data_IF_872042910973
#
_entry.id   IF_872042910973
#
_cell.length_a   1.000
_cell.length_b   1.000
_cell.length_c   1.000
_cell.angle_alpha   90.00
_cell.angle_beta   90.00
_cell.angle_gamma   90.00
#
_symmetry.space_group_name_H-M   'P 1'
#
loop_
_entity.id
_entity.type
_entity.pdbx_description
1 polymer ?
#
# COMPACT_ATOMS: atom_id res chain seq x y z
N UNK A 1 24.96 -3.84 -7.66
CA UNK A 1 23.57 -3.74 -7.08
C UNK A 1 23.79 -3.60 -5.77
N UNK A 2 22.96 -2.13 -4.75
CA UNK A 2 22.86 -2.00 -3.70
C UNK A 2 21.77 -2.62 -3.23
N UNK A 3 21.92 -3.46 -1.80
CA UNK A 3 21.00 -4.31 -1.25
C UNK A 3 20.08 -3.43 -0.10
N UNK A 4 18.97 -3.07 -0.52
CA UNK A 4 18.56 -1.88 0.28
C UNK A 4 17.68 -2.22 1.57
N UNK A 5 18.71 -3.01 2.31
CA UNK A 5 18.50 -3.44 3.35
C UNK A 5 17.05 -4.43 3.99
N UNK A 6 16.49 -4.22 3.42
CA UNK A 6 14.78 -4.95 3.58
C UNK A 6 15.23 -6.70 3.86
N UNK A 7 14.99 -7.07 5.02
CA UNK A 7 15.65 -8.27 5.62
C UNK A 7 14.30 -9.37 5.88
N UNK A 8 13.14 -8.73 5.90
CA UNK A 8 11.69 -9.57 5.87
C UNK A 8 11.21 -9.81 4.77
N UNK A 9 10.46 -10.40 4.32
CA UNK A 9 9.52 -10.56 3.35
C UNK A 9 8.33 -10.66 3.66
N UNK A 10 7.48 -9.21 3.13
CA UNK A 10 5.69 -9.09 2.96
C UNK A 10 5.47 -9.74 2.18
N UNK A 11 4.17 -10.50 2.92
CA UNK A 11 3.36 -10.92 1.74
C UNK A 11 2.15 -10.30 1.70
N UNK A 12 1.70 -10.19 0.37
CA UNK A 12 0.33 -9.10 -0.09
C UNK A 12 -0.85 -10.53 -0.39
N UNK A 13 -2.18 -10.00 0.80
CA UNK A 13 -3.10 -10.61 1.29
C UNK A 13 -4.33 -9.81 0.20
N UNK A 14 -5.02 -10.79 -0.53
CA UNK A 14 -6.54 -10.11 -0.88
C UNK A 14 -7.26 -10.39 -0.10
N UNK A 15 -8.31 -10.16 0.63
CA UNK A 15 -9.52 -10.36 1.15
C UNK A 15 -10.86 -9.63 0.86
N UNK A 16 -11.91 -10.66 1.43
CA UNK A 16 -13.05 -10.00 1.04
C UNK A 16 -14.10 -9.88 2.32
N UNK A 17 -13.88 -9.10 2.85
CA UNK A 17 -14.56 -8.90 4.05
C UNK A 17 -15.38 -7.59 3.94
N UNK A 18 -16.70 -7.42 4.13
CA UNK A 18 -17.54 -6.74 3.95
C UNK A 18 -18.08 -5.72 5.76
N UNK A 19 -17.18 -6.61 6.64
CA UNK A 19 -17.69 -5.91 7.53
C UNK A 19 -16.23 -5.26 8.45
N UNK A 20 -15.48 -5.17 7.22
CA UNK A 20 -14.02 -4.32 7.66
C UNK A 20 -14.15 -3.14 6.58
N UNK A 21 -14.38 -1.77 6.82
CA UNK A 21 -14.36 -1.04 6.11
C UNK A 21 -13.31 -0.24 5.42
N UNK A 22 -12.56 -0.54 5.73
CA UNK A 22 -10.70 -0.40 5.62
C UNK A 22 -10.65 -1.20 4.15
N UNK A 23 -9.75 -0.13 3.21
CA UNK A 23 -8.99 -0.23 1.99
C UNK A 23 -7.76 -1.60 2.09
N UNK A 24 -7.23 -1.28 3.17
CA UNK A 24 -6.33 -2.18 3.16
C UNK A 24 -5.72 -2.11 4.59
N UNK A 25 -4.90 -2.80 5.43
CA UNK A 25 -4.17 -2.27 6.45
C UNK A 25 -2.44 -3.25 6.34
N UNK A 26 -1.83 -3.02 7.00
CA UNK A 26 -0.07 -3.97 7.44
C UNK A 26 -0.50 -4.05 8.91
N UNK A 27 -0.64 -5.39 9.24
CA UNK A 27 -0.81 -6.18 9.76
C UNK A 27 0.51 -6.40 11.20
N UNK A 28 0.43 -6.63 12.23
CA UNK A 28 1.75 -6.82 13.47
C UNK A 28 2.23 -7.87 12.68
N UNK A 29 1.79 -9.18 12.08
CA UNK A 29 2.41 -10.55 11.45
C UNK A 29 3.08 -10.15 10.08
N UNK A 30 3.44 -9.06 10.03
CA UNK A 30 4.43 -8.47 8.88
C UNK A 30 4.01 -8.53 7.46
N UNK A 31 2.32 -8.85 7.04
CA UNK A 31 2.00 -8.68 5.69
C UNK A 31 1.12 -7.43 5.37
N UNK A 32 0.80 -7.30 4.35
CA UNK A 32 -0.02 -6.33 3.98
C UNK A 32 -1.43 -6.87 3.24
N UNK A 33 -2.55 -6.77 3.75
CA UNK A 33 -4.02 -6.89 3.40
C UNK A 33 -4.74 -6.26 2.85
N UNK A 34 -5.54 -5.95 1.75
CA UNK A 34 -6.13 -5.31 0.76
C UNK A 34 -7.47 -5.69 0.78
N UNK A 35 -8.48 -5.25 1.06
CA UNK A 35 -9.85 -5.43 1.30
C UNK A 35 -10.67 -5.36 -0.52
N UNK A 36 -10.96 -6.24 -1.21
CA UNK A 36 -11.40 -6.14 -2.45
C UNK A 36 -12.92 -5.68 -2.21
N UNK A 37 -13.27 -5.92 -0.86
CA UNK A 37 -14.42 -5.23 -0.87
C UNK A 37 -14.95 -4.01 -1.15
N UNK A 38 -14.09 -2.79 -0.42
CA UNK A 38 -13.84 -1.87 -0.75
C UNK A 38 -12.62 -1.21 -1.78
N UNK A 39 -12.14 -1.46 -2.26
CA UNK A 39 -11.29 -0.89 -3.48
C UNK A 39 -12.03 -1.13 -4.47
N UNK A 40 -12.52 -0.32 -5.04
CA UNK A 40 -13.45 0.23 -6.29
C UNK A 40 -12.48 0.25 -7.62
N UNK A 41 -11.45 0.84 -8.00
CA UNK A 41 -11.19 0.70 -9.16
C UNK A 41 -9.42 0.67 -8.54
N UNK A 42 -8.93 0.71 -10.15
CA UNK A 42 -7.13 0.21 -10.13
C UNK A 42 -6.43 1.18 -9.56
N UNK A 43 -6.69 2.33 -9.28
CA UNK A 43 -5.77 3.25 -8.68
C UNK A 43 -6.31 3.26 -7.25
N UNK A 44 -7.38 3.03 -6.30
CA UNK A 44 -7.52 2.67 -5.13
C UNK A 44 -6.99 1.44 -4.98
N UNK A 45 -6.33 -0.03 -5.49
CA UNK A 45 -5.69 -0.71 -5.13
C UNK A 45 -4.48 -0.43 -5.43
N UNK A 46 -3.78 0.63 -6.35
CA UNK A 46 -2.49 1.01 -6.37
C UNK A 46 -2.55 1.52 -4.85
N UNK A 47 -2.76 2.83 -4.88
CA UNK A 47 -2.78 3.32 -3.46
C UNK A 47 -2.64 3.20 -2.24
N UNK A 48 -3.67 1.85 -1.97
CA UNK A 48 -3.74 1.59 -0.96
C UNK A 48 -2.39 0.67 -0.74
N UNK A 49 -2.25 -0.62 -1.92
CA UNK A 49 -0.93 -0.96 -1.76
C UNK A 49 0.20 -0.24 -1.60
N UNK A 50 0.60 0.89 -1.94
CA UNK A 50 1.85 2.03 -1.95
C UNK A 50 1.93 2.24 -0.76
N UNK A 51 0.62 2.51 0.08
CA UNK A 51 0.46 2.93 1.35
C UNK A 51 1.18 2.24 2.29
N UNK A 52 0.22 0.90 2.37
CA UNK A 52 0.39 -0.28 2.75
C UNK A 52 2.13 -0.68 2.63
N UNK A 53 2.42 -0.80 1.28
CA UNK A 53 3.70 -0.98 1.35
C UNK A 53 5.01 0.20 2.25
N UNK A 54 4.33 1.31 2.35
CA UNK A 54 5.32 2.69 3.13
C UNK A 54 5.48 1.82 4.52
N UNK A 55 4.19 1.42 4.76
CA UNK A 55 4.20 0.98 6.80
C UNK A 55 5.13 -0.28 6.82
N UNK A 56 5.22 -1.35 5.89
CA UNK A 56 6.00 -2.36 5.74
C UNK A 56 7.25 -1.68 5.89
N UNK A 57 7.95 -1.00 4.82
CA UNK A 57 9.25 -0.89 4.78
C UNK A 57 9.76 -0.02 6.10
N UNK A 58 8.99 1.07 6.59
CA UNK A 58 8.85 1.48 7.86
C UNK A 58 9.43 0.72 9.00
N UNK A 59 8.62 -0.33 8.74
CA UNK A 59 8.64 -1.14 10.24
C UNK A 59 9.81 -1.98 9.90
N UNK A 60 10.44 -2.26 8.88
CA UNK A 60 11.80 -2.93 8.83
C UNK A 60 12.60 -1.81 8.51
N UNK A 61 12.88 -0.67 8.96
CA UNK A 61 13.87 0.16 9.03
C UNK A 61 14.19 0.31 10.47
N UNK A 62 15.93 -0.29 11.36
CA UNK A 62 16.22 -0.03 12.33
C UNK A 62 16.48 1.16 12.84
N UNK A 63 16.81 2.21 12.08
CA UNK A 63 16.92 3.32 12.60
C UNK A 63 15.10 3.74 13.14
N UNK A 64 14.18 3.23 12.99
CA UNK A 64 13.04 3.98 12.95
C UNK A 64 11.91 3.07 14.27
N UNK A 65 12.67 3.08 15.85
CA UNK A 65 12.38 2.52 16.56
C UNK A 65 10.51 2.92 17.07
N UNK A 66 9.98 2.14 18.04
CA UNK A 66 9.09 2.34 18.34
C UNK A 66 8.20 3.33 19.03
N UNK A 67 9.25 4.35 19.70
CA UNK A 67 9.11 5.85 20.59
C UNK A 67 9.01 6.07 19.43
N UNK A 68 9.57 6.34 17.72
CA UNK A 68 9.65 7.39 16.95
C UNK A 68 8.46 7.32 15.94
N UNK A 69 7.86 6.08 15.74
CA UNK A 69 6.07 5.47 15.37
C UNK A 69 5.55 5.85 16.24
N UNK A 70 5.62 5.80 17.53
CA UNK A 70 4.42 6.64 17.99
C UNK A 70 4.20 7.65 18.25
N UNK A 71 5.39 8.80 18.28
CA UNK A 71 5.25 9.92 18.27
C UNK A 71 5.35 10.91 16.93
N UNK A 72 5.67 10.43 16.06
CA UNK A 72 4.63 10.85 14.76
C UNK A 72 4.40 9.87 13.74
N UNK A 73 3.32 9.64 14.30
CA UNK A 73 2.08 9.04 14.02
C UNK A 73 1.53 9.41 12.85
N UNK A 74 1.23 10.67 12.84
CA UNK A 74 0.20 11.55 12.56
C UNK A 74 1.14 11.78 11.06
N UNK A 75 2.53 12.11 10.95
CA UNK A 75 3.46 11.91 9.74
C UNK A 75 4.13 11.46 9.15
N UNK A 76 3.94 9.64 9.90
CA UNK A 76 4.45 8.62 9.42
C UNK A 76 3.15 8.29 8.32
N UNK A 77 1.46 8.43 8.73
CA UNK A 77 0.51 8.20 8.06
C UNK A 77 0.17 9.34 6.72
N UNK A 78 1.06 10.29 6.88
CA UNK A 78 0.76 11.55 5.60
C UNK A 78 1.70 10.65 4.74
N UNK A 79 3.12 10.78 5.30
CA UNK A 79 3.95 9.96 4.67
C UNK A 79 3.58 8.85 3.70
N UNK A 80 2.99 7.92 4.72
CA UNK A 80 2.38 6.62 3.56
C UNK A 80 1.59 7.08 2.99
N UNK A 81 0.64 8.09 2.72
CA UNK A 81 -0.83 8.39 1.74
C UNK A 81 0.10 8.89 0.50
N UNK A 82 0.86 9.80 1.09
CA UNK A 82 1.98 10.19 -0.23
C UNK A 82 2.59 9.70 -1.34
N UNK A 83 3.36 8.42 -0.35
CA UNK A 83 3.79 7.24 -0.98
C UNK A 83 2.78 6.15 -1.74
N UNK A 84 1.32 6.49 -1.70
CA UNK A 84 0.24 5.16 -2.17
C UNK A 84 -0.16 6.46 -3.23
N UNK A 85 -0.44 7.45 -3.25
CA UNK A 85 -0.44 8.77 -4.49
C UNK A 85 0.64 8.30 -5.59
N UNK A 86 1.89 8.61 -5.16
CA UNK A 86 2.93 8.85 -5.47
C UNK A 86 3.16 8.09 -6.76
N UNK A 87 3.27 6.37 -5.88
CA UNK A 87 3.13 5.19 -6.92
C UNK A 87 2.02 5.01 -7.43
N UNK A 88 0.57 5.17 -7.37
CA UNK A 88 -0.34 4.81 -8.33
C UNK A 88 -0.79 6.03 -9.26
N UNK A 89 0.20 6.92 -9.02
CA UNK A 89 0.49 8.06 -10.25
C UNK A 89 0.95 7.52 -11.23
N UNK A 90 2.38 6.78 -10.49
CA UNK A 90 3.20 6.21 -11.63
C UNK A 90 2.90 4.77 -11.78
N UNK A 91 2.05 4.20 -11.25
CA UNK A 91 1.28 3.04 -12.07
C UNK A 91 0.20 3.47 -13.41
N UNK A 92 -0.40 4.72 -13.51
CA UNK A 92 -1.54 5.14 -14.20
C UNK A 92 -0.77 5.87 -15.13
N UNK A 93 0.37 6.49 -15.23
CA UNK A 93 1.30 6.90 -16.18
C UNK A 93 2.21 5.69 -17.08
N UNK A 94 2.30 4.86 -16.26
CA UNK A 94 2.86 3.46 -16.94
C UNK A 94 2.28 2.79 -17.74
N UNK A 95 0.67 2.68 -17.51
CA UNK A 95 -0.31 1.85 -18.16
C UNK A 95 -1.13 2.70 -19.39
N UNK A 96 -0.71 4.34 -19.30
CA UNK A 96 -1.43 4.88 -20.28
C UNK A 96 0.43 4.77 -21.33
N UNK A 97 1.10 5.21 -20.81
CA UNK A 97 2.34 4.60 -21.96
C UNK A 97 2.97 3.81 -22.85
N UNK A 98 2.95 2.39 -21.21
CA UNK A 98 3.45 1.27 -21.76
C UNK A 98 2.72 -0.01 -21.62
N UNK A 99 1.42 0.44 -21.02
CA UNK A 99 0.64 -0.19 -20.98
C UNK A 99 -0.73 -0.76 -22.04
N UNK A 100 -1.73 -1.27 -22.30
CA UNK A 100 -2.72 -1.57 -22.91
C UNK A 100 -3.74 -0.79 -22.90
N UNK A 101 -3.69 0.80 -22.02
CA UNK A 101 -4.65 1.81 -22.19
C UNK A 101 -4.58 2.03 -20.22
N UNK A 102 -5.60 2.77 -20.33
CA UNK A 102 -5.77 3.54 -18.75
C UNK A 102 -5.71 2.25 -17.81
N UNK A 103 -5.64 3.56 -16.55
CA UNK A 103 -6.38 1.86 -15.20
C UNK A 103 -7.76 1.78 -15.25
N UNK A 104 -8.03 0.36 -14.74
CA UNK A 104 -9.77 0.28 -14.68
C UNK A 104 -10.42 1.19 -13.89
N UNK A 105 -11.38 2.18 -13.83
CA UNK A 105 -12.17 2.94 -13.24
C UNK A 105 -13.58 2.34 -12.23
N UNK A 106 -13.54 1.27 -12.85
CA UNK A 106 -14.71 0.45 -11.75
C UNK A 106 -14.11 -1.30 -11.72
N UNK A 107 -14.16 -1.94 -10.18
CA UNK A 107 -14.55 -3.32 -10.14
C UNK A 107 -15.65 -3.93 -10.29
N UNK A 108 -15.92 -5.16 -11.00
CA UNK A 108 -17.11 -5.83 -11.18
C UNK A 108 -17.10 -6.24 -10.06
N UNK A 109 -17.89 -6.34 -8.95
CA UNK A 109 -18.40 -7.70 -8.15
C UNK A 109 -19.13 -8.34 -8.52
N UNK A 110 -19.18 -9.49 -8.90
CA UNK A 110 -20.49 -10.33 -9.18
C UNK A 110 -20.84 -11.08 -7.81
#
# INVERSE_FOLDING_TARGET
>A
MVELGYTQAVDVKLVADSQDNRKGHYGEDNNIYLNDANLNNTKDLATTLGHETSHAIDNQDPSIDTNHRTTSKADNEIYAQNYGDDFSDYVEFASENYGDGSLADTTTKT
#
